data_IF_446412925283
#
_entry.id   IF_446412925283
#
_cell.length_a   1.000
_cell.length_b   1.000
_cell.length_c   1.000
_cell.angle_alpha   90.00
_cell.angle_beta   90.00
_cell.angle_gamma   90.00
#
_symmetry.space_group_name_H-M   'P 1'
#
loop_
_entity.id
_entity.type
_entity.pdbx_description
1 polymer ?
#
# COMPACT_ATOMS: atom_id res chain seq x y z
N UNK A 1 -53.02 -5.56 36.35
CA UNK A 1 -52.06 -5.29 35.48
C UNK A 1 -51.53 -6.50 34.74
N UNK A 2 -52.01 -6.93 33.63
CA UNK A 2 -51.56 -7.75 32.86
C UNK A 2 -50.32 -8.16 32.62
N UNK A 3 -49.15 -8.43 33.46
CA UNK A 3 -47.80 -8.55 33.54
C UNK A 3 -47.64 -9.73 32.83
N UNK A 4 -48.16 -10.44 32.52
CA UNK A 4 -47.50 -11.53 31.63
C UNK A 4 -48.01 -11.31 30.11
N UNK A 5 -48.81 -10.41 29.63
CA UNK A 5 -49.00 -9.71 28.60
C UNK A 5 -47.88 -8.84 27.83
N UNK A 6 -47.56 -8.09 29.21
CA UNK A 6 -46.28 -7.03 29.08
C UNK A 6 -45.13 -7.82 29.12
N UNK A 7 -44.80 -8.74 29.67
CA UNK A 7 -44.12 -9.78 29.26
C UNK A 7 -43.33 -10.26 28.05
N UNK A 8 -44.86 -10.59 27.54
CA UNK A 8 -44.73 -11.46 25.98
C UNK A 8 -44.05 -10.12 24.82
N UNK A 9 -45.19 -9.03 25.35
CA UNK A 9 -44.83 -7.72 24.20
C UNK A 9 -42.99 -7.34 24.35
N UNK A 10 -42.39 -7.04 25.89
CA UNK A 10 -41.59 -7.05 25.79
C UNK A 10 -39.95 -8.06 25.12
N UNK A 11 -40.35 -9.23 25.20
CA UNK A 11 -39.94 -10.04 24.25
C UNK A 11 -39.69 -10.18 22.86
N UNK A 12 -41.31 -9.51 21.95
CA UNK A 12 -41.08 -9.92 20.58
C UNK A 12 -40.21 -8.31 20.40
N UNK A 13 -40.41 -7.42 21.12
CA UNK A 13 -39.71 -5.88 21.35
C UNK A 13 -38.19 -5.51 20.79
N UNK A 14 -37.79 -6.73 21.89
CA UNK A 14 -36.17 -7.22 22.03
C UNK A 14 -35.92 -8.12 20.74
N UNK A 15 -36.84 -9.16 20.46
CA UNK A 15 -35.98 -9.96 19.21
C UNK A 15 -36.67 -9.09 18.08
N UNK A 16 -37.33 -8.30 17.96
CA UNK A 16 -37.17 -7.71 16.76
C UNK A 16 -36.39 -6.40 16.45
N UNK A 17 -36.23 -5.66 17.79
CA UNK A 17 -34.63 -5.03 17.76
C UNK A 17 -33.30 -6.26 17.71
N UNK A 18 -33.16 -7.21 18.25
CA UNK A 18 -32.12 -8.12 18.04
C UNK A 18 -32.13 -8.45 16.57
N UNK A 19 -32.67 -8.68 15.82
CA UNK A 19 -32.84 -9.08 14.59
C UNK A 19 -32.66 -8.01 13.39
N UNK A 20 -33.44 -6.88 14.07
CA UNK A 20 -32.66 -5.11 13.06
C UNK A 20 -31.39 -5.27 13.31
N UNK A 21 -30.76 -4.98 14.79
CA UNK A 21 -29.01 -5.12 14.71
C UNK A 21 -28.22 -6.24 13.95
N UNK A 22 -28.98 -7.76 13.74
CA UNK A 22 -28.31 -8.04 13.11
C UNK A 22 -28.74 -7.37 11.41
N UNK A 23 -29.38 -7.60 11.37
CA UNK A 23 -29.57 -6.38 9.48
C UNK A 23 -28.88 -5.85 9.48
N UNK A 24 -28.85 -4.45 10.54
CA UNK A 24 -28.01 -3.44 10.57
C UNK A 24 -26.34 -4.12 10.41
N UNK A 25 -26.06 -4.80 10.92
CA UNK A 25 -24.89 -5.36 10.91
C UNK A 25 -24.18 -6.32 9.43
N UNK A 26 -25.07 -7.06 8.93
CA UNK A 26 -25.04 -7.78 7.76
C UNK A 26 -24.85 -6.85 6.52
N UNK A 27 -26.22 -5.75 6.71
CA UNK A 27 -25.56 -4.50 5.28
C UNK A 27 -25.14 -3.94 6.02
N UNK A 28 -24.10 -3.73 6.91
CA UNK A 28 -22.90 -2.49 7.32
C UNK A 28 -21.62 -3.27 6.50
N UNK A 29 -21.74 -4.65 6.61
CA UNK A 29 -20.84 -5.10 6.26
C UNK A 29 -20.43 -5.26 4.61
N UNK A 30 -21.38 -5.23 4.17
CA UNK A 30 -21.59 -5.00 2.68
C UNK A 30 -21.82 -4.28 1.57
N UNK A 31 -21.90 -2.72 2.16
CA UNK A 31 -22.52 -1.74 1.08
C UNK A 31 -22.60 -0.14 1.48
N UNK A 32 -23.39 0.29 3.15
CA UNK A 32 -23.21 1.20 3.45
C UNK A 32 -22.06 2.14 3.75
N UNK A 33 -21.02 1.80 3.79
CA UNK A 33 -19.55 2.89 3.65
C UNK A 33 -19.15 3.14 2.56
N UNK A 34 -20.00 2.94 1.31
CA UNK A 34 -19.67 3.44 -0.02
C UNK A 34 -20.61 4.30 -0.50
N UNK A 35 -21.63 4.80 -0.15
CA UNK A 35 -22.24 6.37 -0.03
C UNK A 35 -21.78 7.33 0.28
N UNK A 36 -21.39 8.33 -0.78
CA UNK A 36 -20.90 9.60 -0.67
C UNK A 36 -21.65 10.61 0.55
N UNK A 37 -22.14 10.18 1.35
CA UNK A 37 -22.87 10.80 2.44
C UNK A 37 -21.67 10.25 3.60
N UNK A 38 -21.85 8.50 3.84
CA UNK A 38 -21.13 8.34 4.85
C UNK A 38 -19.58 8.43 4.91
N UNK A 39 -19.00 8.43 3.59
CA UNK A 39 -17.35 9.03 3.75
C UNK A 39 -17.25 10.40 3.65
N UNK A 40 -18.13 11.63 3.68
CA UNK A 40 -18.14 12.50 4.15
C UNK A 40 -18.00 12.58 5.79
N UNK A 41 -19.48 12.39 6.42
CA UNK A 41 -19.01 11.75 7.50
C UNK A 41 -17.83 11.38 8.83
N UNK A 42 -17.72 10.51 7.94
CA UNK A 42 -16.08 9.92 8.59
C UNK A 42 -14.99 11.07 8.51
N UNK A 43 -14.84 11.32 7.20
CA UNK A 43 -14.10 12.57 6.98
C UNK A 43 -14.18 13.84 7.98
N UNK A 44 -15.40 14.28 8.25
CA UNK A 44 -15.51 15.13 9.25
C UNK A 44 -15.35 14.46 10.57
N UNK A 45 -15.49 13.60 11.00
CA UNK A 45 -14.99 13.03 12.22
C UNK A 45 -13.46 12.73 12.82
N UNK A 46 -12.73 12.36 11.83
CA UNK A 46 -12.07 12.55 11.32
C UNK A 46 -10.94 13.56 11.93
N UNK A 47 -11.32 14.53 11.08
CA UNK A 47 -10.91 15.90 11.37
C UNK A 47 -10.61 16.30 12.67
N UNK A 48 -11.89 15.93 13.35
CA UNK A 48 -12.41 16.69 14.78
C UNK A 48 -11.42 15.84 15.44
N UNK A 49 -11.04 14.16 15.94
CA UNK A 49 -10.55 13.66 16.40
C UNK A 49 -9.28 14.28 16.27
N UNK A 50 -8.47 14.15 15.01
CA UNK A 50 -6.99 14.22 14.65
C UNK A 50 -6.71 16.07 15.28
N UNK A 51 -7.73 16.83 15.26
CA UNK A 51 -7.48 17.91 15.80
C UNK A 51 -7.52 18.15 17.34
N UNK A 52 -8.28 17.30 18.07
CA UNK A 52 -8.66 17.10 19.50
C UNK A 52 -6.43 16.55 19.76
N UNK A 53 -6.42 15.58 18.88
CA UNK A 53 -5.23 15.26 19.27
C UNK A 53 -3.78 15.74 18.96
N UNK A 54 -3.94 17.22 18.26
CA UNK A 54 -3.32 17.94 17.74
C UNK A 54 -2.05 17.36 16.64
N UNK A 55 -3.19 16.48 15.86
CA UNK A 55 -2.56 15.68 14.60
C UNK A 55 -2.94 16.42 13.21
N UNK A 56 -1.89 17.34 12.00
CA UNK A 56 -2.78 17.85 10.66
C UNK A 56 -2.86 16.74 9.80
N UNK A 57 -3.52 16.47 9.02
CA UNK A 57 -3.92 15.84 7.71
C UNK A 57 -3.93 16.67 6.45
N UNK A 58 -2.54 16.37 5.83
CA UNK A 58 -2.15 16.96 4.89
C UNK A 58 -2.52 16.21 3.49
N UNK A 59 -3.00 15.11 3.95
CA UNK A 59 -3.20 13.92 2.72
C UNK A 59 -4.72 13.81 2.38
N UNK A 60 -4.92 13.44 0.93
CA UNK A 60 -6.18 12.79 0.48
C UNK A 60 -6.13 11.44 1.08
N UNK A 61 -7.27 11.25 1.81
CA UNK A 61 -7.58 9.94 2.50
C UNK A 61 -8.17 8.98 1.22
N UNK A 62 -8.09 7.96 0.39
CA UNK A 62 -9.00 7.15 -0.17
C UNK A 62 -10.06 6.66 0.99
N UNK A 63 -11.54 6.84 -0.10
CA UNK A 63 -12.53 6.22 0.89
C UNK A 63 -12.99 4.89 0.49
N UNK A 64 -12.54 4.45 -0.64
CA UNK A 64 -12.55 3.07 -1.16
C UNK A 64 -12.35 2.45 0.18
N UNK A 65 -13.47 1.17 0.16
CA UNK A 65 -12.87 -0.21 0.83
C UNK A 65 -13.39 -1.54 -0.22
N UNK A 66 -12.67 -1.66 -1.10
CA UNK A 66 -12.66 -2.86 -1.88
C UNK A 66 -12.68 -4.02 -1.18
N UNK A 67 -13.29 -5.14 -1.37
CA UNK A 67 -12.84 -6.60 -1.21
C UNK A 67 -11.66 -7.13 -1.73
N UNK A 68 -10.75 -7.25 -0.45
CA UNK A 68 -9.05 -7.48 -1.09
C UNK A 68 -8.86 -8.98 -0.71
N UNK A 69 -8.35 -9.83 -1.58
CA UNK A 69 -7.45 -11.39 -0.76
C UNK A 69 -6.27 -10.92 -0.45
N UNK A 70 -5.55 -11.72 0.10
CA UNK A 70 -4.24 -12.52 -0.01
C UNK A 70 -4.01 -12.35 -1.00
N UNK A 71 -2.37 -12.20 -1.14
CA UNK A 71 -1.46 -12.80 -2.14
C UNK A 71 -0.50 -13.45 -2.33
N UNK A 72 -0.27 -14.64 -2.56
CA UNK A 72 1.01 -15.30 -2.91
C UNK A 72 1.91 -14.62 -3.89
N UNK A 73 3.13 -14.30 -3.38
CA UNK A 73 4.10 -13.41 -4.35
C UNK A 73 5.25 -14.14 -4.43
N UNK A 74 5.39 -15.19 -5.55
CA UNK A 74 6.93 -15.75 -6.02
C UNK A 74 7.94 -14.67 -6.35
N UNK A 75 8.84 -14.59 -6.52
CA UNK A 75 10.37 -14.05 -6.99
C UNK A 75 10.03 -14.65 -8.11
N UNK A 76 10.31 -13.97 -9.70
CA UNK A 76 10.14 -13.97 -10.73
C UNK A 76 12.40 -14.00 -10.60
N UNK A 77 12.93 -15.41 -10.73
CA UNK A 77 13.91 -15.22 -10.97
C UNK A 77 14.44 -14.64 -12.68
N UNK A 78 15.33 -14.10 -12.83
CA UNK A 78 15.67 -13.92 -13.92
C UNK A 78 16.84 -14.71 -14.52
N UNK A 79 17.03 -15.42 -15.58
CA UNK A 79 17.09 -16.68 -16.00
C UNK A 79 18.44 -16.05 -16.69
N UNK A 80 19.89 -16.49 -17.13
CA UNK A 80 21.23 -16.37 -17.38
C UNK A 80 20.64 -15.77 -18.97
N UNK A 81 19.88 -16.08 -19.90
CA UNK A 81 19.33 -16.39 -21.22
C UNK A 81 18.63 -14.92 -21.38
N UNK A 82 17.76 -14.72 -20.31
CA UNK A 82 17.27 -13.59 -20.43
C UNK A 82 17.72 -12.01 -20.00
N UNK A 83 18.94 -12.74 -19.69
CA UNK A 83 20.18 -11.14 -19.38
C UNK A 83 21.29 -11.11 -20.46
N UNK A 84 21.18 -12.28 -21.16
CA UNK A 84 21.98 -12.03 -22.27
C UNK A 84 21.57 -11.56 -23.71
N UNK A 85 20.33 -11.50 -23.71
CA UNK A 85 19.50 -10.70 -24.28
C UNK A 85 19.25 -9.20 -24.56
N UNK A 86 19.98 -8.93 -23.41
CA UNK A 86 19.73 -7.19 -23.30
C UNK A 86 21.12 -6.65 -23.55
N UNK A 87 21.15 -6.07 -24.63
CA UNK A 87 22.27 -5.38 -25.64
C UNK A 87 22.10 -4.04 -24.56
N UNK A 88 23.82 -3.65 -24.04
CA UNK A 88 23.92 -2.63 -23.70
C UNK A 88 23.82 -2.48 -21.85
N UNK A 89 23.47 -3.64 -21.49
CA UNK A 89 23.39 -3.98 -20.34
C UNK A 89 24.43 -4.68 -19.99
N UNK A 90 24.99 -4.78 -18.54
CA UNK A 90 25.90 -5.65 -17.36
C UNK A 90 24.96 -5.75 -16.53
N UNK A 91 24.04 -7.22 -16.69
CA UNK A 91 23.35 -7.16 -15.41
C UNK A 91 23.48 -8.75 -13.92
N UNK A 92 23.46 -8.41 -13.64
CA UNK A 92 23.80 -9.39 -12.34
C UNK A 92 22.44 -10.03 -11.52
N UNK A 93 22.28 -10.74 -10.88
CA UNK A 93 21.06 -10.90 -9.69
C UNK A 93 21.83 -11.27 -8.23
N UNK A 94 21.28 -10.06 -7.44
CA UNK A 94 21.45 -10.38 -6.17
C UNK A 94 20.85 -10.39 -5.18
N UNK A 95 20.61 -12.04 -4.99
CA UNK A 95 18.88 -12.08 -3.65
C UNK A 95 18.00 -12.51 -4.86
N UNK A 96 16.86 -11.44 -5.10
CA UNK A 96 15.57 -11.63 -4.74
C UNK A 96 15.64 -9.95 -5.96
N UNK A 97 16.73 -9.60 -6.49
CA UNK A 97 16.79 -8.38 -7.31
C UNK A 97 17.88 -8.40 -8.31
N UNK A 98 17.40 -7.78 -9.54
CA UNK A 98 18.28 -7.77 -10.83
C UNK A 98 19.09 -6.61 -10.91
N UNK A 99 20.67 -6.29 -10.57
CA UNK A 99 21.22 -5.23 -10.43
C UNK A 99 21.49 -5.10 -11.78
N UNK A 100 21.14 -4.13 -12.63
CA UNK A 100 21.35 -3.87 -14.15
C UNK A 100 22.52 -2.45 -14.08
N UNK A 101 24.04 -2.40 -14.88
CA UNK A 101 24.90 -1.68 -14.72
C UNK A 101 24.36 -1.12 -16.44
N UNK A 102 23.71 0.31 -17.02
CA UNK A 102 24.24 0.16 -18.31
C UNK A 102 25.62 0.97 -18.57
N UNK A 103 25.92 -0.04 -20.29
CA UNK A 103 27.37 0.63 -20.44
C UNK A 103 26.81 0.41 -22.24
N UNK A 104 27.11 1.91 -22.46
CA UNK A 104 26.80 3.32 -21.98
C UNK A 104 26.01 3.57 -20.99
N UNK A 105 26.32 4.64 -20.10
CA UNK A 105 24.85 5.02 -19.24
C UNK A 105 24.25 5.66 -20.68
N UNK A 106 23.00 6.14 -20.31
CA UNK A 106 21.55 7.08 -20.82
C UNK A 106 21.56 8.11 -20.67
N UNK A 107 22.15 8.99 -21.52
CA UNK A 107 21.58 10.73 -21.55
C UNK A 107 20.08 10.85 -21.23
N UNK A 108 19.47 11.56 -20.42
CA UNK A 108 18.19 11.93 -20.10
C UNK A 108 17.91 13.21 -21.25
N UNK A 109 17.02 12.91 -21.67
CA UNK A 109 16.41 13.72 -22.90
C UNK A 109 15.63 14.64 -22.19
N UNK A 110 15.00 15.88 -22.41
CA UNK A 110 14.21 16.27 -21.72
C UNK A 110 13.79 16.87 -20.34
N UNK A 111 12.64 16.35 -19.91
CA UNK A 111 12.31 16.91 -18.12
C UNK A 111 12.74 15.14 -17.40
N UNK A 112 13.18 15.67 -16.57
CA UNK A 112 13.63 14.94 -15.31
C UNK A 112 12.49 14.49 -14.62
N UNK A 113 11.15 13.78 -15.46
CA UNK A 113 9.83 13.07 -14.83
C UNK A 113 10.24 11.66 -14.63
N UNK A 114 9.64 11.11 -13.65
CA UNK A 114 9.92 9.52 -13.41
C UNK A 114 9.04 8.61 -14.19
N UNK A 115 7.66 8.75 -14.95
CA UNK A 115 7.27 8.73 -16.33
C UNK A 115 8.10 8.87 -17.32
N UNK A 116 8.85 10.14 -17.74
CA UNK A 116 9.46 9.98 -18.59
C UNK A 116 10.82 9.34 -18.51
N UNK A 117 11.57 8.72 -17.08
CA UNK A 117 12.66 8.18 -17.43
C UNK A 117 12.30 6.68 -17.43
N UNK A 118 11.41 6.21 -16.51
CA UNK A 118 10.60 4.64 -17.11
C UNK A 118 10.41 4.35 -18.71
N UNK A 119 10.07 5.74 -19.59
CA UNK A 119 10.14 5.41 -21.02
C UNK A 119 11.02 5.37 -21.24
N UNK A 120 12.06 5.82 -20.59
CA UNK A 120 13.60 5.77 -21.26
C UNK A 120 14.76 4.69 -21.12
N UNK A 121 14.11 4.35 -20.53
CA UNK A 121 14.94 2.99 -19.73
C UNK A 121 14.12 1.47 -20.17
N UNK A 122 12.66 1.88 -20.23
CA UNK A 122 11.88 0.71 -20.75
C UNK A 122 12.84 -0.29 -22.00
N UNK A 123 13.21 0.17 -22.91
CA UNK A 123 13.36 -0.56 -24.34
C UNK A 123 13.99 -1.42 -23.52
N UNK A 124 15.21 -1.31 -22.18
CA UNK A 124 16.50 -1.85 -21.57
C UNK A 124 15.73 -2.23 -20.06
N UNK A 125 14.86 -2.70 -19.93
CA UNK A 125 13.98 -3.14 -18.93
C UNK A 125 13.29 -3.71 -19.47
N UNK A 126 13.35 -5.60 -18.10
CA UNK A 126 11.43 -6.27 -18.38
C UNK A 126 10.16 -5.28 -17.36
N UNK A 127 9.40 -5.40 -18.19
CA UNK A 127 7.82 -5.37 -17.36
C UNK A 127 7.71 -3.57 -16.93
N UNK A 128 8.96 -3.03 -17.16
CA UNK A 128 9.04 -1.48 -17.25
C UNK A 128 7.37 -0.93 -16.71
N UNK A 129 6.61 -1.10 -17.33
CA UNK A 129 4.82 -0.67 -17.73
C UNK A 129 4.20 -0.91 -16.23
N UNK A 130 4.46 -2.23 -15.88
CA UNK A 130 4.21 -2.63 -14.54
C UNK A 130 4.83 -2.00 -13.15
N UNK A 131 5.62 -0.52 -13.05
CA UNK A 131 5.97 0.28 -11.88
C UNK A 131 5.39 1.41 -12.39
N UNK A 132 5.48 2.04 -10.75
CA UNK A 132 4.52 3.67 -10.42
C UNK A 132 5.13 4.06 -9.40
N UNK A 133 5.93 5.18 -9.88
CA UNK A 133 6.93 5.84 -9.23
C UNK A 133 6.37 6.56 -7.85
N UNK A 134 7.33 6.04 -6.91
CA UNK A 134 6.58 6.91 -5.66
C UNK A 134 7.79 7.95 -5.18
N UNK A 135 6.89 9.15 -5.31
CA UNK A 135 7.82 10.67 -5.92
C UNK A 135 8.15 11.18 -4.28
N UNK A 136 7.48 10.11 -2.54
CA UNK A 136 7.86 10.57 -1.74
C UNK A 136 9.31 10.05 -1.03
N UNK A 137 9.77 9.02 -2.04
CA UNK A 137 10.54 8.75 -1.61
C UNK A 137 11.63 8.48 -2.88
N UNK A 138 11.56 9.08 -3.70
CA UNK A 138 12.59 9.52 -4.48
C UNK A 138 12.87 10.60 -4.50
N UNK A 139 15.24 10.85 -4.75
CA UNK A 139 15.71 11.89 -4.51
C UNK A 139 16.16 12.21 -6.09
N UNK A 140 16.86 13.42 -6.13
CA UNK A 140 17.99 13.93 -6.90
C UNK A 140 18.89 12.63 -7.77
N UNK A 141 19.24 11.52 -7.39
CA UNK A 141 20.17 10.28 -7.73
C UNK A 141 19.56 9.32 -7.45
N UNK A 142 18.80 9.37 -7.04
CA UNK A 142 17.35 8.20 -7.22
C UNK A 142 16.30 7.84 -7.25
N UNK A 143 15.43 7.28 -7.91
CA UNK A 143 13.88 7.78 -8.02
C UNK A 143 13.49 5.91 -8.16
N UNK A 144 12.73 6.49 -7.02
CA UNK A 144 12.03 5.12 -6.79
C UNK A 144 10.73 4.54 -7.46
N UNK A 145 10.30 2.99 -7.61
CA UNK A 145 9.12 2.86 -8.13
C UNK A 145 8.39 1.70 -7.51
N UNK A 146 7.50 1.47 -7.34
CA UNK A 146 6.79 0.25 -7.13
C UNK A 146 6.13 -0.75 -8.46
N UNK A 147 6.12 -2.06 -8.38
CA UNK A 147 5.49 -2.71 -8.78
C UNK A 147 4.03 -2.71 -8.50
N UNK A 148 2.99 -2.48 -9.51
CA UNK A 148 1.64 -2.46 -9.57
C UNK A 148 1.09 -4.29 -9.99
N UNK A 149 -0.03 -4.40 -9.25
CA UNK A 149 -1.01 -5.11 -9.37
C UNK A 149 -2.27 -5.33 -8.91
N UNK A 150 -3.26 -5.15 -10.03
CA UNK A 150 -4.29 -4.51 -10.15
C UNK A 150 -4.56 -3.12 -9.68
N UNK A 151 -3.75 -2.13 -9.91
CA UNK A 151 -3.56 -0.52 -9.70
C UNK A 151 -3.70 -0.03 -8.66
N UNK A 152 -2.53 -1.28 -7.58
CA UNK A 152 -2.29 -1.54 -5.89
C UNK A 152 -0.97 -1.57 -6.19
N UNK A 153 -0.15 -0.48 -5.44
CA UNK A 153 1.62 -0.99 -5.38
C UNK A 153 1.71 -1.93 -4.56
N UNK A 154 2.88 -3.12 -5.10
CA UNK A 154 3.20 -3.67 -3.94
C UNK A 154 4.31 -3.13 -3.05
N UNK A 155 4.48 -2.50 -2.25
CA UNK A 155 5.49 -1.98 -1.31
C UNK A 155 6.81 -2.76 -0.75
N UNK A 156 7.12 -4.04 -2.04
CA UNK A 156 7.65 -5.08 -1.16
C UNK A 156 8.79 -5.55 -2.81
N UNK A 157 8.19 -4.89 -3.81
CA UNK A 157 8.73 -5.28 -5.55
C UNK A 157 9.35 -3.90 -5.53
N UNK A 158 10.54 -3.18 -5.18
CA UNK A 158 10.69 -1.86 -5.76
C UNK A 158 11.91 -2.23 -6.90
N UNK A 159 11.44 -1.18 -7.96
CA UNK A 159 12.19 -0.30 -8.68
C UNK A 159 12.91 0.54 -8.28
N UNK A 160 14.69 0.72 -8.57
CA UNK A 160 15.33 1.38 -8.21
C UNK A 160 16.06 2.11 -9.51
N UNK A 161 16.17 3.21 -9.66
CA UNK A 161 16.62 3.53 -10.95
C UNK A 161 17.81 4.76 -10.69
N UNK A 162 18.92 4.70 -10.90
CA UNK A 162 19.97 5.59 -10.11
C UNK A 162 20.45 6.12 -11.51
N UNK A 163 20.57 7.90 -10.51
CA UNK A 163 20.85 9.02 -11.73
C UNK A 163 21.96 9.70 -11.34
N UNK A 164 22.82 10.09 -12.37
CA UNK A 164 24.29 11.15 -11.85
C UNK A 164 24.42 11.76 -13.40
N UNK A 165 24.78 13.15 -13.22
CA UNK A 165 25.34 14.26 -14.05
C UNK A 165 24.28 13.98 -15.65
N UNK A 166 22.89 14.36 -15.32
CA UNK A 166 22.23 14.11 -16.45
C UNK A 166 21.79 12.30 -17.30
N UNK A 167 22.52 11.48 -16.52
CA UNK A 167 22.50 10.45 -17.13
C UNK A 167 22.02 9.10 -16.08
N UNK A 168 21.43 8.23 -16.90
CA UNK A 168 20.70 7.15 -16.23
C UNK A 168 21.99 6.00 -16.14
N UNK A 169 22.15 5.74 -15.00
CA UNK A 169 23.50 4.80 -14.67
C UNK A 169 23.68 3.20 -14.36
N UNK A 170 22.08 2.93 -14.40
CA UNK A 170 21.25 1.62 -14.03
C UNK A 170 20.14 1.51 -12.88
N UNK A 171 19.76 0.08 -12.78
CA UNK A 171 18.22 0.25 -12.43
C UNK A 171 18.91 -1.20 -11.63
N UNK A 172 18.15 -1.03 -10.37
CA UNK A 172 17.84 -2.26 -9.11
C UNK A 172 16.06 -2.93 -9.32
N UNK A 173 16.67 -3.95 -9.62
CA UNK A 173 14.79 -4.42 -10.18
C UNK A 173 14.56 -5.63 -9.29
N UNK A 174 13.38 -5.80 -8.49
CA UNK A 174 12.66 -6.63 -8.02
C UNK A 174 11.59 -6.74 -8.43
N UNK A 175 10.89 -7.48 -9.12
CA UNK A 175 9.67 -8.56 -10.04
C UNK A 175 9.33 -9.42 -9.49
N UNK A 176 7.80 -9.73 -8.94
CA UNK A 176 7.42 -10.93 -8.30
C UNK A 176 6.08 -11.37 -9.11
N UNK A 177 6.29 -12.40 -9.42
CA UNK A 177 4.85 -13.49 -10.12
C UNK A 177 4.16 -13.15 -8.76
N UNK A 178 2.44 -12.76 -8.98
CA UNK A 178 1.46 -12.55 -7.99
C UNK A 178 -0.38 -13.91 -8.35
N UNK A 179 -0.22 -14.95 -7.37
CA UNK A 179 -1.40 -15.42 -7.54
C UNK A 179 -2.18 -14.69 -6.45
N UNK A 180 -3.11 -14.46 -6.45
CA UNK A 180 -4.32 -14.54 -5.86
C UNK A 180 -4.80 -15.65 -5.08
N UNK A 181 -4.87 -15.66 -3.50
CA UNK A 181 -5.12 -16.67 -2.45
C UNK A 181 -6.18 -16.57 -1.65
N UNK A 182 -7.12 -17.27 -1.53
CA UNK A 182 -8.19 -17.02 -0.61
C UNK A 182 -8.98 -16.39 -0.47
N UNK A 183 -9.82 -15.89 0.36
CA UNK A 183 -11.50 -15.54 0.17
C UNK A 183 -11.00 -13.71 0.34
N UNK A 184 -12.00 -13.20 -0.49
CA UNK A 184 -12.18 -11.86 -0.59
C UNK A 184 -12.38 -11.65 0.69
N UNK A 185 -12.28 -10.24 1.36
CA UNK A 185 -12.29 -9.98 2.67
C UNK A 185 -12.52 -8.30 2.98
N UNK A 186 -13.80 -7.67 2.94
CA UNK A 186 -13.66 -5.87 2.86
C UNK A 186 -12.56 -5.48 4.43
N UNK A 187 -11.71 -4.22 3.42
CA UNK A 187 -11.17 -4.04 4.17
C UNK A 187 -11.82 -3.18 5.19
N UNK A 188 -10.49 -2.65 5.93
CA UNK A 188 -11.25 -1.25 6.96
C UNK A 188 -10.73 0.19 6.12
N UNK A 189 -10.92 1.08 6.17
CA UNK A 189 -11.18 2.38 5.89
C UNK A 189 -9.48 3.08 6.14
N UNK A 190 -9.32 4.12 5.41
CA UNK A 190 -8.10 4.46 5.36
C UNK A 190 -8.16 5.30 6.84
N UNK A 191 -9.07 6.12 7.08
CA UNK A 191 -9.17 6.54 8.67
C UNK A 191 -9.30 5.85 9.44
N UNK A 192 -9.88 5.08 9.86
CA UNK A 192 -9.97 3.57 10.52
C UNK A 192 -8.25 2.91 10.81
N UNK A 193 -7.36 3.12 9.49
CA UNK A 193 -5.87 2.70 9.81
C UNK A 193 -5.06 3.64 10.31
N UNK A 194 -5.65 5.18 10.04
CA UNK A 194 -5.10 6.28 10.74
C UNK A 194 -5.12 6.65 12.48
N UNK A 195 -6.57 6.32 12.67
CA UNK A 195 -7.10 5.91 13.97
C UNK A 195 -6.06 5.16 14.51
N UNK A 196 -6.37 3.68 14.39
CA UNK A 196 -5.49 2.71 14.91
C UNK A 196 -3.77 3.27 15.15
N UNK A 197 -3.33 3.96 14.49
CA UNK A 197 -2.11 4.25 14.42
C UNK A 197 -2.14 5.34 16.09
N UNK A 198 -2.99 6.94 15.80
CA UNK A 198 -2.76 7.55 16.81
C UNK A 198 -3.26 6.80 18.35
N UNK A 199 -4.16 5.71 17.92
CA UNK A 199 -4.75 5.58 19.26
C UNK A 199 -3.36 4.52 19.93
N UNK A 200 -2.24 4.13 19.00
CA UNK A 200 -0.82 3.32 19.73
C UNK A 200 0.03 4.41 20.00
N UNK A 201 -0.04 5.57 19.84
CA UNK A 201 0.94 6.47 20.35
C UNK A 201 1.91 6.55 19.15
N UNK A 202 1.54 5.97 17.95
CA UNK A 202 2.72 5.52 16.58
C UNK A 202 2.84 7.12 15.95
N UNK A 203 1.60 7.55 15.68
CA UNK A 203 1.38 8.78 15.62
C UNK A 203 1.39 9.59 16.76
N UNK A 204 2.38 10.66 16.85
CA UNK A 204 2.17 11.58 17.69
C UNK A 204 1.45 13.04 18.03
N UNK A 205 1.08 13.59 18.95
CA UNK A 205 1.15 14.76 18.97
C UNK A 205 1.90 16.00 18.14
N UNK A 206 0.95 16.80 16.91
CA UNK A 206 2.46 17.67 16.81
C UNK A 206 2.82 17.26 15.44
N UNK A 207 2.51 15.96 14.97
CA UNK A 207 2.77 15.22 13.92
C UNK A 207 1.80 15.74 12.53
N UNK A 208 2.10 15.40 11.44
CA UNK A 208 1.34 15.81 10.09
C UNK A 208 1.21 14.43 9.22
N UNK A 209 0.08 14.05 8.91
CA UNK A 209 0.12 12.94 8.48
C UNK A 209 0.33 13.55 6.55
N UNK A 210 0.98 13.00 5.87
CA UNK A 210 1.25 13.61 4.65
C UNK A 210 1.15 12.81 3.49
N UNK A 211 1.03 11.43 3.52
CA UNK A 211 -0.13 10.28 2.56
C UNK A 211 -0.29 8.87 3.03
N UNK A 212 -1.49 9.00 2.53
CA UNK A 212 -2.28 7.68 3.12
C UNK A 212 -2.40 6.64 1.13
N UNK A 213 -1.84 5.34 1.24
CA UNK A 213 -1.81 4.80 0.12
C UNK A 213 -2.20 3.51 0.17
N UNK A 214 -3.36 2.89 -0.14
CA UNK A 214 -4.21 1.31 -0.52
C UNK A 214 -2.52 0.40 -1.11
N UNK A 215 -2.36 -0.69 -0.49
CA UNK A 215 -0.96 -1.18 -1.35
C UNK A 215 -1.07 -2.86 -1.00
N UNK A 216 -0.48 -3.25 -1.00
CA UNK A 216 0.13 -4.54 -0.56
C UNK A 216 1.41 -4.52 -0.01
N UNK A 217 1.36 -5.27 0.91
CA UNK A 217 3.43 -5.64 1.83
C UNK A 217 2.89 -6.78 2.66
N UNK A 218 4.12 -7.56 3.05
CA UNK A 218 3.59 -8.93 3.83
C UNK A 218 5.44 -9.04 4.17
N UNK A 219 5.83 -10.16 4.74
CA UNK A 219 6.52 -10.75 5.33
C UNK A 219 7.43 -11.94 4.25
N UNK A 220 8.63 -11.81 4.38
CA UNK A 220 9.41 -12.84 3.76
C UNK A 220 9.72 -13.89 4.79
N UNK A 221 8.83 -15.10 4.37
CA UNK A 221 9.54 -16.34 4.35
C UNK A 221 10.06 -16.56 3.43
N UNK A 222 11.33 -18.01 3.72
CA UNK A 222 11.94 -17.90 3.05
C UNK A 222 11.45 -18.72 1.89
N UNK A 223 10.28 -19.25 1.25
CA UNK A 223 9.22 -20.46 0.28
C UNK A 223 8.46 -19.40 -0.18
N UNK A 224 7.64 -18.35 0.21
CA UNK A 224 6.63 -17.52 -0.07
C UNK A 224 6.42 -16.40 0.29
N UNK A 225 6.45 -15.45 0.01
CA UNK A 225 5.59 -14.07 0.54
C UNK A 225 4.37 -13.87 0.26
N UNK A 226 3.61 -13.74 1.80
CA UNK A 226 2.39 -14.11 1.70
C UNK A 226 1.87 -12.34 1.53
N UNK A 227 1.47 -11.41 0.71
CA UNK A 227 1.28 -10.13 1.00
C UNK A 227 -0.30 -9.67 1.24
N UNK A 228 -0.30 -9.21 2.10
CA UNK A 228 -1.90 -8.65 2.79
C UNK A 228 -1.79 -7.22 2.32
N UNK A 229 -3.38 -7.09 2.10
CA UNK A 229 -3.51 -5.57 2.07
C UNK A 229 -3.64 -4.90 2.62
N UNK A 230 -2.76 -3.02 2.32
CA UNK A 230 -2.14 -2.57 3.69
C UNK A 230 -2.79 -1.14 3.49
N UNK A 231 -2.96 -0.04 4.36
CA UNK A 231 -2.73 1.28 4.35
C UNK A 231 -0.86 1.20 4.46
N UNK A 232 -0.60 2.66 3.60
CA UNK A 232 0.92 2.61 3.77
C UNK A 232 0.30 4.67 4.49
N UNK A 233 0.89 4.85 5.31
CA UNK A 233 0.62 5.88 5.72
C UNK A 233 2.20 6.50 6.46
N UNK A 234 2.50 7.75 5.85
CA UNK A 234 3.53 8.34 6.06
C UNK A 234 3.11 9.58 6.57
N UNK A 235 4.07 10.02 7.66
CA UNK A 235 3.81 10.94 8.32
C UNK A 235 5.05 11.59 9.55
N UNK A 236 5.15 12.98 9.09
CA UNK A 236 6.23 13.70 9.53
C UNK A 236 7.14 12.84 9.12
N UNK A 237 7.91 12.33 8.03
CA UNK A 237 9.19 11.64 7.19
C UNK A 237 8.92 10.36 7.72
N UNK A 238 8.31 9.30 8.43
CA UNK A 238 8.23 8.10 8.76
C UNK A 238 6.89 7.54 7.80
N UNK A 239 7.44 6.26 7.84
CA UNK A 239 6.25 5.27 7.27
C UNK A 239 6.12 4.36 8.09
N UNK A 240 4.61 3.81 8.31
CA UNK A 240 4.04 2.86 8.89
C UNK A 240 3.24 2.46 7.66
N UNK A 241 3.12 0.94 7.91
CA UNK A 241 1.91 0.00 7.37
C UNK A 241 0.76 -0.66 8.02
N UNK A 242 -0.12 -0.44 7.96
CA UNK A 242 -1.50 -0.89 9.18
C UNK A 242 -2.03 -1.81 7.94
N UNK A 243 -2.56 -3.16 8.53
CA UNK A 243 -3.12 -4.27 7.89
C UNK A 243 -4.34 -3.51 7.20
N UNK A 244 -5.14 -4.06 6.13
CA UNK A 244 -6.53 -3.48 5.53
C UNK A 244 -7.02 -4.68 6.09
N UNK A 245 -7.05 -5.36 7.02
CA UNK A 245 -8.16 -6.79 7.56
C UNK A 245 -8.09 -6.80 9.11
N UNK A 246 -7.11 -6.33 10.08
CA UNK A 246 -7.16 -6.48 10.63
C UNK A 246 -6.80 -5.09 11.73
N UNK A 247 -6.12 -3.71 11.09
CA UNK A 247 -6.17 -2.68 11.50
C UNK A 247 -4.78 -2.70 12.53
N UNK A 248 -3.89 -3.77 12.62
CA UNK A 248 -2.75 -4.09 13.26
C UNK A 248 -1.17 -3.16 12.16
N UNK A 249 -0.70 -2.49 13.16
CA UNK A 249 0.43 -2.30 12.63
C UNK A 249 1.34 -3.63 11.80
N UNK A 250 1.91 -3.31 10.31
CA UNK A 250 2.92 -4.34 9.74
C UNK A 250 3.97 -4.34 10.38
N UNK A 251 5.01 -5.13 11.04
CA UNK A 251 5.83 -5.40 11.35
C UNK A 251 6.93 -4.85 10.25
N UNK A 252 8.25 -4.04 10.45
CA UNK A 252 9.48 -3.58 9.19
C UNK A 252 9.69 -4.99 9.08
N UNK A 253 9.85 -5.36 7.43
CA UNK A 253 10.57 -6.35 6.91
C UNK A 253 12.32 -5.92 7.68
N UNK A 254 12.70 -6.93 8.47
CA UNK A 254 14.22 -7.00 8.47
C UNK A 254 15.48 -7.27 7.49
N UNK A 255 15.58 -6.35 6.84
CA UNK A 255 16.26 -6.69 5.12
C UNK A 255 16.80 -5.66 4.57
N UNK A 256 15.31 -5.10 4.42
CA UNK A 256 15.51 -3.55 3.61
C UNK A 256 15.92 -2.26 4.75
N UNK A 257 17.23 -2.65 5.29
CA UNK A 257 17.13 -1.21 6.05
C UNK A 257 17.36 0.05 4.73
N UNK A 258 16.77 1.12 4.31
CA UNK A 258 16.46 2.00 4.20
C UNK A 258 17.15 2.77 4.22
N UNK A 259 18.77 3.24 4.44
CA UNK A 259 18.82 4.25 5.05
C UNK A 259 18.80 5.59 4.21
N UNK A 260 17.93 6.42 4.69
CA UNK A 260 17.81 8.13 4.75
C UNK A 260 18.65 8.74 5.70
N UNK A 261 19.80 8.71 4.27
CA UNK A 261 20.51 10.37 4.79
C UNK A 261 21.04 10.27 3.33
#
# INVERSE_FOLDING_TARGET
MDWSKTKTILIWAFLMLDVFLGYQVYATRGGYLQSPQASQAEKWEMRDYLSQHNITLDAEVPTETPDMTLLNAEYTGFGPIELQEMTGIQATVEKMALAARLDPPIPIHGQITPSELLRQIGPRMMYAEQYTADLYQSNQGRLLYWQMYDKKPLFVAPLEVYLADGTILGYRQTFLNIRSQGTSRPIISGYTAIRSLVEKQVIQPGERIESVTLGYYGSYDAESQVLAPVWRIIHDGKQHFVNGITGAQERPLIGFYFPGK
#
